data_IF_642344227350
#
_entry.id   IF_642344227350
#
_cell.length_a   1.000
_cell.length_b   1.000
_cell.length_c   1.000
_cell.angle_alpha   90.00
_cell.angle_beta   90.00
_cell.angle_gamma   90.00
#
_symmetry.space_group_name_H-M   'P 1'
#
loop_
_entity.id
_entity.type
_entity.pdbx_description
1 polymer ?
#
# COMPACT_ATOMS: atom_id res chain seq x y z
N UNK A 1 -12.34 -6.87 3.30
CA UNK A 1 -12.57 -5.69 2.30
C UNK A 1 -11.89 -4.38 2.66
N UNK A 2 -11.34 -3.78 1.55
CA UNK A 2 -11.09 -2.11 2.10
C UNK A 2 -11.62 -1.40 0.51
N UNK A 3 -12.55 -0.68 0.64
CA UNK A 3 -13.24 0.26 -0.52
C UNK A 3 -13.08 1.55 -0.18
N UNK A 4 -13.18 2.40 -1.35
CA UNK A 4 -13.27 4.11 -1.57
C UNK A 4 -13.75 4.47 -0.15
N UNK A 5 -13.35 5.42 0.56
CA UNK A 5 -13.33 6.07 1.74
C UNK A 5 -14.81 6.86 1.21
N UNK A 6 -15.08 7.31 -0.19
CA UNK A 6 -16.19 8.25 -0.28
C UNK A 6 -17.53 7.61 -0.78
N UNK A 7 -17.10 6.08 -0.76
CA UNK A 7 -18.01 5.34 -1.11
C UNK A 7 -19.07 4.19 -0.03
N UNK A 8 -18.55 4.66 1.06
CA UNK A 8 -18.89 3.86 2.54
C UNK A 8 -20.67 4.35 2.50
N UNK A 9 -21.23 5.10 2.12
CA UNK A 9 -22.50 5.27 2.19
C UNK A 9 -23.39 4.58 1.35
N UNK A 10 -22.72 4.22 0.30
CA UNK A 10 -23.69 3.10 -0.74
C UNK A 10 -22.72 1.79 -0.47
N UNK A 11 -21.63 1.22 -0.63
CA UNK A 11 -21.00 0.06 -0.25
C UNK A 11 -21.18 -0.49 0.63
N UNK A 12 -21.78 -0.27 1.96
CA UNK A 12 -22.11 -0.66 2.91
C UNK A 12 -23.45 -1.36 3.22
N UNK A 13 -23.93 -0.45 2.84
CA UNK A 13 -25.78 -1.03 3.03
C UNK A 13 -25.44 -1.92 1.69
N UNK A 14 -25.36 -1.68 0.32
CA UNK A 14 -25.20 -3.16 -0.77
C UNK A 14 -24.93 -4.10 -0.01
N UNK A 15 -23.42 -4.14 0.66
CA UNK A 15 -22.96 -5.34 1.59
C UNK A 15 -23.66 -6.24 2.21
N UNK A 16 -24.48 -5.35 3.21
CA UNK A 16 -25.27 -5.51 4.33
C UNK A 16 -26.92 -6.38 3.94
N UNK A 17 -27.23 -5.98 2.68
CA UNK A 17 -28.60 -5.96 2.25
C UNK A 17 -28.45 -7.73 1.51
N UNK A 18 -27.48 -7.36 0.26
CA UNK A 18 -26.77 -8.96 -0.03
C UNK A 18 -26.80 -9.90 1.30
N UNK A 19 -26.25 -9.74 2.41
CA UNK A 19 -25.79 -10.22 2.98
C UNK A 19 -27.28 -10.80 3.82
N UNK A 20 -28.01 -9.76 4.22
CA UNK A 20 -29.56 -10.36 4.78
C UNK A 20 -30.08 -11.12 3.45
N UNK A 21 -29.99 -11.26 2.37
CA UNK A 21 -30.63 -11.53 0.93
C UNK A 21 -30.11 -13.31 1.50
N UNK A 22 -28.60 -13.37 1.38
CA UNK A 22 -27.86 -14.45 1.52
C UNK A 22 -28.58 -15.58 2.72
N UNK A 23 -28.10 -15.00 3.98
CA UNK A 23 -29.01 -15.47 5.02
C UNK A 23 -30.23 -15.98 5.19
N UNK A 24 -31.23 -15.09 4.15
CA UNK A 24 -32.51 -15.72 4.17
C UNK A 24 -32.73 -17.03 3.31
N UNK A 25 -31.65 -17.04 2.49
CA UNK A 25 -31.47 -18.60 1.65
C UNK A 25 -30.87 -19.40 2.36
N UNK A 26 -30.93 -19.13 3.14
CA UNK A 26 -30.35 -20.67 4.64
C UNK A 26 -28.79 -20.51 4.21
N UNK A 27 -27.68 -19.48 3.61
CA UNK A 27 -26.30 -19.42 3.53
C UNK A 27 -25.86 -18.55 4.67
N UNK A 28 -24.75 -19.44 5.45
CA UNK A 28 -23.86 -18.27 6.38
C UNK A 28 -23.34 -17.38 5.98
N UNK A 29 -23.45 -15.95 6.21
CA UNK A 29 -22.77 -14.92 5.81
C UNK A 29 -22.85 -13.68 6.97
N UNK A 30 -21.58 -13.01 6.98
CA UNK A 30 -21.49 -11.93 8.25
C UNK A 30 -20.80 -10.67 7.61
N UNK A 31 -21.11 -9.32 7.60
CA UNK A 31 -20.34 -8.27 6.94
C UNK A 31 -20.47 -7.76 8.47
N UNK A 32 -18.78 -7.30 9.15
CA UNK A 32 -18.67 -6.89 10.14
C UNK A 32 -17.65 -5.62 9.57
N UNK A 33 -17.71 -4.39 10.18
CA UNK A 33 -16.91 -3.55 9.72
C UNK A 33 -15.90 -3.36 10.76
N UNK A 34 -14.50 -3.43 10.46
CA UNK A 34 -13.47 -2.75 10.99
C UNK A 34 -13.14 -1.52 11.73
N UNK A 35 -13.92 -1.16 12.90
CA UNK A 35 -13.67 0.02 12.99
C UNK A 35 -12.59 0.62 14.19
N UNK A 36 -11.74 -0.25 14.37
CA UNK A 36 -10.97 -0.23 15.30
C UNK A 36 -9.10 -0.32 14.83
N UNK A 37 -9.43 -0.02 13.30
CA UNK A 37 -7.96 -0.29 12.25
C UNK A 37 -7.67 0.93 11.98
N UNK A 38 -6.43 0.90 11.51
CA UNK A 38 -5.95 2.38 10.97
C UNK A 38 -4.88 1.68 9.49
N UNK A 39 -5.08 1.97 8.25
CA UNK A 39 -4.57 2.24 7.31
C UNK A 39 -3.58 2.48 6.80
N UNK A 40 -2.18 2.23 6.78
CA UNK A 40 -0.81 2.90 6.60
C UNK A 40 -0.44 1.77 5.09
N UNK A 41 -0.02 3.26 3.94
CA UNK A 41 0.45 2.79 2.53
C UNK A 41 2.24 3.09 2.67
N UNK A 42 3.21 1.76 2.13
CA UNK A 42 4.51 2.24 2.19
C UNK A 42 4.73 1.49 0.97
N UNK A 43 5.02 2.63 -0.41
CA UNK A 43 4.99 2.23 -1.72
C UNK A 43 6.91 3.06 -2.34
N UNK A 44 6.71 2.55 -2.88
CA UNK A 44 8.21 3.28 -3.87
C UNK A 44 9.35 2.20 -3.75
N UNK A 45 10.15 2.75 -5.34
CA UNK A 45 11.66 2.64 -5.22
C UNK A 45 12.58 4.06 -4.93
N UNK A 46 14.06 3.58 -3.85
CA UNK A 46 14.79 4.90 -3.75
C UNK A 46 15.09 6.05 -4.96
N UNK A 47 15.02 6.96 -4.98
CA UNK A 47 15.74 7.93 -6.06
C UNK A 47 16.49 7.08 -6.22
N UNK A 48 16.75 7.22 -7.52
CA UNK A 48 18.29 6.93 -8.05
C UNK A 48 18.68 8.06 -8.07
N UNK A 49 20.07 8.02 -7.74
CA UNK A 49 20.56 9.22 -7.81
C UNK A 49 21.75 9.41 -9.50
N UNK A 50 20.83 10.73 -9.56
CA UNK A 50 21.86 11.26 -10.94
C UNK A 50 23.03 12.04 -10.01
N UNK A 51 23.97 11.26 -10.99
CA UNK A 51 25.33 11.97 -11.14
C UNK A 51 25.22 12.75 -12.07
N UNK A 52 25.50 14.68 -11.88
CA UNK A 52 25.15 14.98 -12.87
C UNK A 52 26.74 15.49 -13.85
N UNK A 53 27.28 14.42 -13.06
CA UNK A 53 29.03 14.56 -13.85
C UNK A 53 29.08 13.84 -14.75
N UNK A 54 28.33 12.75 -14.62
CA UNK A 54 28.45 11.74 -15.60
C UNK A 54 27.00 10.89 -15.90
N UNK A 55 26.25 11.13 -17.48
CA UNK A 55 25.22 10.43 -18.07
C UNK A 55 25.18 9.13 -17.88
N UNK A 56 25.74 8.37 -16.46
CA UNK A 56 25.11 7.15 -16.49
C UNK A 56 24.04 6.83 -15.47
N UNK A 57 23.41 6.49 -16.00
CA UNK A 57 21.57 5.52 -14.62
C UNK A 57 22.52 4.71 -14.24
N UNK A 58 23.03 4.65 -13.20
CA UNK A 58 23.30 3.02 -12.22
C UNK A 58 21.69 2.38 -11.90
N UNK A 59 21.00 1.42 -12.52
CA UNK A 59 20.39 0.81 -11.77
C UNK A 59 20.89 -0.32 -11.08
N UNK A 60 21.17 0.47 -9.67
CA UNK A 60 21.18 -1.04 -8.62
C UNK A 60 19.99 -1.93 -8.74
N UNK A 61 20.36 -2.73 -8.99
CA UNK A 61 19.07 -3.96 -8.84
C UNK A 61 19.13 -4.50 -7.97
N UNK A 62 18.52 -3.68 -6.25
CA UNK A 62 18.93 -4.18 -5.48
C UNK A 62 17.26 -4.23 -4.74
N UNK A 63 16.45 -4.74 -4.75
CA UNK A 63 15.02 -5.70 -5.19
C UNK A 63 13.94 -4.46 -4.65
N UNK A 64 13.00 -4.40 -3.89
CA UNK A 64 12.29 -3.39 -3.97
C UNK A 64 12.32 -2.73 -2.27
N UNK A 65 13.21 -1.57 -2.54
CA UNK A 65 13.57 -0.67 -1.30
C UNK A 65 12.39 -0.69 -0.20
N UNK A 66 11.31 -0.73 -0.71
CA UNK A 66 10.28 -0.67 0.89
C UNK A 66 10.82 -2.28 1.66
N UNK A 67 10.63 -3.52 1.37
CA UNK A 67 11.37 -4.50 2.14
C UNK A 67 12.66 -4.44 2.97
N UNK A 68 13.76 -3.51 2.01
CA UNK A 68 14.50 -3.18 3.25
C UNK A 68 14.64 -2.36 4.35
N UNK A 69 13.54 -1.63 4.58
CA UNK A 69 12.98 -0.73 5.71
C UNK A 69 12.17 -1.76 6.45
N UNK A 70 11.28 -2.06 5.77
CA UNK A 70 10.29 -3.02 6.84
C UNK A 70 10.60 -4.63 7.59
N UNK A 71 11.19 -5.07 6.44
CA UNK A 71 11.89 -6.17 6.80
C UNK A 71 12.24 -6.86 8.44
N UNK A 72 13.77 -5.37 8.70
CA UNK A 72 14.13 -6.02 9.92
C UNK A 72 13.14 -5.55 11.08
N UNK A 73 11.98 -4.60 10.46
CA UNK A 73 11.17 -4.30 11.65
C UNK A 73 9.24 -5.06 11.80
N UNK A 74 10.02 -6.28 11.14
CA UNK A 74 8.84 -6.93 10.81
C UNK A 74 9.16 -8.60 10.90
N UNK A 75 8.17 -9.41 11.63
CA UNK A 75 8.18 -10.92 11.54
C UNK A 75 7.52 -11.77 10.16
N UNK A 76 7.07 -10.71 9.38
CA UNK A 76 6.33 -11.36 8.40
C UNK A 76 7.67 -10.77 7.42
N UNK A 77 7.68 -12.76 6.80
CA UNK A 77 8.83 -12.81 5.57
C UNK A 77 8.96 -12.15 4.24
N UNK A 78 8.90 -10.80 4.24
CA UNK A 78 8.39 -9.98 2.91
C UNK A 78 8.56 -10.71 1.39
N UNK A 79 9.97 -11.52 1.52
CA UNK A 79 10.73 -12.39 0.52
C UNK A 79 9.81 -13.36 -0.43
N UNK A 80 8.69 -13.73 0.90
CA UNK A 80 7.79 -15.13 0.74
C UNK A 80 6.33 -14.36 0.05
N UNK A 81 6.01 -12.97 0.57
CA UNK A 81 4.65 -12.04 0.28
C UNK A 81 4.87 -11.95 -1.04
N UNK A 82 4.41 -12.36 -1.79
CA UNK A 82 4.23 -12.29 -3.66
C UNK A 82 3.25 -11.23 -3.69
N UNK A 83 2.81 -10.27 -4.88
CA UNK A 83 2.03 -9.66 -5.08
C UNK A 83 0.69 -9.78 -4.78
N UNK A 84 -0.44 -9.16 -4.06
CA UNK A 84 -1.74 -9.73 -4.13
C UNK A 84 -1.85 -10.82 -3.04
N UNK A 85 -0.83 -11.20 -2.42
CA UNK A 85 -0.97 -12.08 -1.12
C UNK A 85 -0.70 -11.33 0.59
N UNK A 86 -0.79 -11.85 1.46
CA UNK A 86 -1.20 -10.85 2.77
C UNK A 86 -0.79 -11.71 3.79
N UNK A 87 -0.04 -11.39 4.83
CA UNK A 87 -0.15 -12.07 6.06
C UNK A 87 -0.31 -11.32 6.92
N UNK A 88 -0.16 -11.82 8.74
CA UNK A 88 -0.46 -11.17 9.97
C UNK A 88 0.79 -11.32 10.72
N UNK A 89 1.01 -10.12 10.88
CA UNK A 89 2.39 -10.27 12.39
C UNK A 89 2.55 -9.23 13.05
N UNK A 90 3.62 -9.01 13.19
CA UNK A 90 4.19 -8.04 14.26
C UNK A 90 4.82 -6.84 13.09
N UNK A 91 4.92 -5.41 13.28
CA UNK A 91 5.17 -4.88 12.50
C UNK A 91 5.61 -3.24 13.78
N UNK A 92 6.95 -2.62 13.35
CA UNK A 92 7.73 -2.39 14.79
C UNK A 92 7.35 -2.77 15.96
N UNK A 93 6.79 -3.84 16.60
CA UNK A 93 6.88 -5.04 17.47
C UNK A 93 5.24 -4.68 18.07
N UNK A 94 4.53 -3.84 16.94
CA UNK A 94 3.35 -3.91 17.04
C UNK A 94 2.43 -5.40 16.65
N UNK A 95 1.41 -5.81 17.16
CA UNK A 95 1.07 -6.54 16.97
C UNK A 95 -0.08 -7.10 16.40
N UNK A 96 -0.50 -7.42 15.62
CA UNK A 96 -1.96 -7.91 15.13
C UNK A 96 -2.04 -6.90 13.79
N UNK A 97 -1.05 -6.46 12.83
CA UNK A 97 -0.51 -5.71 11.86
C UNK A 97 -0.81 -6.75 10.88
N UNK A 98 -2.06 -6.66 9.95
CA UNK A 98 -1.88 -7.17 8.59
C UNK A 98 -1.52 -6.75 7.41
N UNK A 99 -0.34 -6.77 7.10
CA UNK A 99 0.28 -6.53 5.76
C UNK A 99 0.64 -7.40 4.68
N UNK A 100 -0.26 -6.46 3.67
CA UNK A 100 -0.87 -7.14 1.87
C UNK A 100 0.33 -6.29 1.17
N UNK A 101 0.40 -6.88 0.03
CA UNK A 101 1.77 -6.90 -0.96
C UNK A 101 0.97 -5.70 -2.21
N UNK A 102 0.38 -4.80 -1.79
CA UNK A 102 -0.41 -4.45 -3.34
C UNK A 102 -0.46 -2.54 -2.91
N UNK A 103 -0.89 -2.04 -3.80
CA UNK A 103 -0.79 -0.68 -3.37
C UNK A 103 -1.47 0.43 -4.60
N UNK A 104 -1.24 1.73 -4.61
CA UNK A 104 -2.13 2.59 -5.76
C UNK A 104 -1.23 3.27 -6.50
N UNK A 105 0.30 3.46 -6.31
CA UNK A 105 1.00 4.26 -7.35
C UNK A 105 1.64 3.21 -7.91
N UNK A 106 1.42 2.05 -8.46
CA UNK A 106 2.16 1.42 -9.74
C UNK A 106 3.69 0.13 -9.27
N UNK A 107 4.11 1.15 -8.17
CA UNK A 107 5.38 0.90 -7.43
C UNK A 107 5.38 -0.62 -6.80
N UNK A 108 6.37 -1.40 -6.28
CA UNK A 108 6.45 -2.41 -5.14
C UNK A 108 5.83 -1.20 -4.15
N UNK A 109 5.30 -2.17 -3.23
CA UNK A 109 4.80 -1.39 -1.89
C UNK A 109 4.04 -2.79 -0.98
N UNK A 110 3.87 -2.24 -0.01
CA UNK A 110 2.61 -2.87 0.42
C UNK A 110 1.46 -1.86 1.54
N UNK A 111 0.47 -2.17 2.48
CA UNK A 111 -0.38 -1.87 2.91
C UNK A 111 -0.71 -2.38 4.09
N UNK A 112 -0.61 -1.94 5.27
CA UNK A 112 -0.57 -1.82 6.59
C UNK A 112 -1.60 -1.99 7.12
N UNK A 113 -2.86 -2.72 7.57
CA UNK A 113 -3.48 -2.73 8.18
C UNK A 113 -3.23 -2.91 9.74
N UNK A 114 -3.26 -1.64 10.91
CA UNK A 114 -3.03 -1.16 11.75
C UNK A 114 -4.13 -1.24 13.09
N UNK A 115 -4.08 -1.87 14.48
CA UNK A 115 -4.64 -1.30 15.69
C UNK A 115 -4.88 0.23 15.36
N UNK A 116 -5.86 0.94 15.08
CA UNK A 116 -6.19 2.26 15.40
C UNK A 116 -5.44 3.16 15.91
N UNK A 117 -5.09 2.36 17.05
CA UNK A 117 -4.00 3.12 18.56
C UNK A 117 -3.27 3.44 18.48
N UNK A 118 -2.56 2.36 17.52
CA UNK A 118 -0.79 2.27 17.57
C UNK A 118 -0.77 3.05 16.12
N UNK A 119 -1.58 3.77 14.96
CA UNK A 119 -1.46 4.17 13.88
C UNK A 119 -0.36 5.19 13.71
N UNK A 120 -0.62 5.76 14.57
CA UNK A 120 0.46 7.32 14.49
C UNK A 120 2.14 6.93 15.07
N UNK A 121 1.74 5.65 16.05
CA UNK A 121 3.26 5.03 16.32
C UNK A 121 3.81 4.37 15.23
N UNK A 122 3.33 3.73 14.65
CA UNK A 122 3.51 2.80 13.25
C UNK A 122 4.33 4.14 12.30
N UNK A 123 3.49 5.29 12.17
CA UNK A 123 3.58 6.18 10.95
C UNK A 123 5.00 7.23 11.50
N UNK A 124 5.09 7.31 12.56
CA UNK A 124 6.32 7.69 13.09
C UNK A 124 7.75 6.86 13.15
N UNK A 125 7.84 5.87 13.26
CA UNK A 125 8.58 4.89 13.40
C UNK A 125 9.01 4.24 12.09
N UNK A 126 7.96 4.37 11.39
CA UNK A 126 8.50 4.50 9.42
C UNK A 126 9.10 5.56 9.14
N UNK A 127 8.93 6.52 9.52
CA UNK A 127 9.61 7.81 9.50
C UNK A 127 10.88 7.95 9.98
N UNK A 128 11.00 7.57 11.02
CA UNK A 128 12.60 7.24 11.65
C UNK A 128 13.46 5.84 11.10
N UNK A 129 12.93 5.60 10.21
CA UNK A 129 13.45 4.21 9.73
C UNK A 129 14.68 4.70 9.01
N UNK A 130 15.72 3.56 8.76
CA UNK A 130 16.79 3.86 7.93
C UNK A 130 17.27 2.73 7.33
N UNK A 131 17.55 2.79 5.92
CA UNK A 131 18.01 1.67 5.38
C UNK A 131 19.30 0.85 5.88
N UNK A 132 18.89 -0.82 5.62
CA UNK A 132 20.35 -2.04 6.71
C UNK A 132 21.24 -1.44 5.63
N UNK A 133 22.59 -1.54 6.24
CA UNK A 133 23.86 -0.82 6.18
C UNK A 133 24.55 -0.96 4.92
N UNK A 134 23.75 -2.19 4.50
CA UNK A 134 24.87 -3.08 3.25
C UNK A 134 24.41 -2.70 1.62
N UNK A 135 23.96 -1.54 2.17
CA UNK A 135 23.39 -0.71 0.43
C UNK A 135 24.62 -0.12 0.48
N UNK A 136 25.69 0.34 -0.62
CA UNK A 136 26.72 1.19 -1.14
C UNK A 136 26.03 2.43 -1.42
N UNK A 137 26.17 3.18 -0.53
CA UNK A 137 25.95 4.87 -0.05
C UNK A 137 26.31 5.65 -1.01
N UNK A 138 27.08 5.25 -1.84
CA UNK A 138 27.99 6.21 -2.89
C UNK A 138 27.22 7.35 -3.07
N UNK A 139 25.78 6.86 -3.76
CA UNK A 139 25.29 7.90 -4.64
C UNK A 139 23.69 8.72 -4.01
N UNK A 140 23.88 8.48 -2.55
CA UNK A 140 22.84 9.21 -1.75
C UNK A 140 23.27 10.41 -1.43
N UNK A 141 22.48 11.28 -2.17
CA UNK A 141 22.45 12.69 -1.33
C UNK A 141 22.53 12.79 0.36
N UNK A 142 23.86 13.52 1.10
CA UNK A 142 24.01 13.52 2.27
C UNK A 142 22.66 13.97 3.31
N UNK A 143 21.51 14.49 2.22
CA UNK A 143 20.41 14.69 3.00
C UNK A 143 19.67 13.94 3.33
N UNK A 144 19.05 12.38 2.45
CA UNK A 144 18.85 11.68 2.62
C UNK A 144 19.31 10.59 3.63
N UNK A 145 20.83 10.75 3.86
CA UNK A 145 21.22 9.78 5.14
C UNK A 145 20.85 10.33 6.17
N UNK A 146 20.63 11.64 6.32
CA UNK A 146 20.32 12.64 7.76
C UNK A 146 19.09 12.72 8.17
N UNK A 147 18.06 12.70 6.92
CA UNK A 147 16.57 12.52 7.68
C UNK A 147 15.54 11.39 7.33
N UNK A 148 16.61 10.19 7.19
CA UNK A 148 15.71 9.22 6.89
C UNK A 148 14.88 8.61 5.14
N UNK A 149 14.95 7.72 5.46
CA UNK A 149 14.14 7.13 4.01
C UNK A 149 13.10 6.98 3.83
N UNK A 150 12.52 7.11 4.13
CA UNK A 150 10.59 7.19 3.92
C UNK A 150 10.33 8.38 4.40
N UNK A 151 9.59 9.20 3.14
CA UNK A 151 8.83 10.62 3.56
C UNK A 151 7.55 10.52 3.06
N UNK A 152 6.69 10.79 3.93
CA UNK A 152 5.44 10.97 3.98
C UNK A 152 5.21 11.77 2.11
N UNK A 153 3.56 11.14 1.80
CA UNK A 153 3.40 11.57 0.35
C UNK A 153 1.66 12.46 0.67
N UNK A 154 1.15 12.99 0.23
CA UNK A 154 0.32 13.87 0.36
C UNK A 154 -0.71 13.46 -1.28
N UNK A 155 -2.37 14.04 -0.96
CA UNK A 155 -2.85 13.52 -2.39
C UNK A 155 -2.55 13.52 -3.72
N UNK A 156 -2.28 14.94 -3.89
CA UNK A 156 -1.23 15.48 -4.74
C UNK A 156 -0.53 14.59 -5.65
N UNK A 157 0.61 13.69 -4.62
CA UNK A 157 1.75 13.04 -5.30
C UNK A 157 0.71 11.42 -5.56
N UNK A 158 0.25 11.14 -4.71
CA UNK A 158 -0.98 9.93 -5.09
C UNK A 158 -1.73 10.19 -5.95
N UNK A 159 -2.06 10.92 -6.66
CA UNK A 159 -2.82 10.98 -7.58
C UNK A 159 -2.23 10.75 -8.93
N UNK A 160 -1.36 12.19 -8.80
CA UNK A 160 -0.11 11.76 -9.88
C UNK A 160 0.16 10.32 -10.36
N UNK A 161 0.78 9.61 -9.16
CA UNK A 161 1.29 8.03 -9.26
C UNK A 161 0.48 6.69 -9.64
N UNK A 162 -0.72 7.48 -9.17
CA UNK A 162 -1.83 6.40 -9.82
C UNK A 162 -2.48 6.26 -11.15
N UNK A 163 -2.33 7.92 -11.68
CA UNK A 163 -2.49 7.96 -12.79
C UNK A 163 -1.28 7.87 -13.91
N UNK A 164 0.01 7.73 -13.49
CA UNK A 164 1.04 7.38 -14.43
C UNK A 164 1.03 5.46 -14.73
N UNK A 165 0.41 4.74 -13.07
CA UNK A 165 0.60 3.64 -13.27
C UNK A 165 -1.02 2.57 -14.00
N UNK A 166 -1.67 4.19 -14.71
CA UNK A 166 -3.32 4.03 -14.89
C UNK A 166 -4.35 3.25 -14.02
N UNK A 167 -4.32 3.14 -12.98
CA UNK A 167 -5.15 2.73 -12.43
C UNK A 167 -6.19 3.90 -12.12
N UNK A 168 -7.74 3.35 -12.13
CA UNK A 168 -8.81 4.11 -12.32
C UNK A 168 -9.09 4.56 -10.95
N UNK A 169 -9.37 6.00 -11.03
CA UNK A 169 -9.89 6.56 -9.98
C UNK A 169 -11.74 6.50 -9.70
N UNK A 170 -12.56 5.69 -8.58
CA UNK A 170 -14.04 5.68 -9.20
C UNK A 170 -14.34 7.47 -8.91
N UNK A 171 -15.41 7.54 -9.43
CA UNK A 171 -16.35 8.86 -9.28
C UNK A 171 -15.21 9.86 -10.69
N UNK A 172 -13.95 9.36 -11.33
CA UNK A 172 -13.76 10.14 -12.09
C UNK A 172 -13.25 9.60 -13.58
N UNK A 173 -12.72 8.78 -13.38
CA UNK A 173 -12.46 7.18 -14.45
C UNK A 173 -13.52 6.25 -14.58
N UNK A 174 -14.29 5.61 -13.47
CA UNK A 174 -15.40 4.77 -13.47
C UNK A 174 -16.70 5.63 -12.72
N UNK A 175 -17.27 4.98 -13.18
CA UNK A 175 -18.78 5.03 -12.22
C UNK A 175 -19.61 4.17 -12.60
N UNK A 176 -20.98 4.35 -12.14
CA UNK A 176 -22.42 3.26 -12.12
C UNK A 176 -22.75 3.45 -13.36
N UNK A 177 -22.27 4.11 -14.47
CA UNK A 177 -22.17 4.35 -16.27
C UNK A 177 -21.08 3.54 -16.87
N UNK A 178 -19.76 3.25 -16.26
CA UNK A 178 -19.05 2.65 -16.76
C UNK A 178 -18.87 1.44 -16.87
N UNK A 179 -19.14 0.29 -17.82
CA UNK A 179 -18.77 -0.77 -17.33
C UNK A 179 -17.25 -1.44 -17.48
N UNK A 180 -17.71 -2.50 -16.92
CA UNK A 180 -16.02 -2.80 -16.79
C UNK A 180 -15.06 -2.81 -18.73
N UNK A 181 -15.83 -3.25 -19.42
CA UNK A 181 -15.17 -3.27 -20.33
C UNK A 181 -14.67 -1.72 -21.19
N UNK A 182 -15.83 -1.03 -20.53
CA UNK A 182 -15.21 0.56 -21.15
C UNK A 182 -14.28 0.94 -20.50
N UNK A 183 -14.08 0.75 -19.29
CA UNK A 183 -13.20 0.97 -18.43
C UNK A 183 -11.59 0.43 -18.54
N UNK A 184 -11.37 -0.68 -19.66
CA UNK A 184 -10.52 -1.36 -19.72
C UNK A 184 -9.92 -2.50 -18.74
N UNK A 185 -11.39 -2.79 -17.67
CA UNK A 185 -11.08 -3.69 -16.49
C UNK A 185 -11.65 -5.33 -17.26
N UNK A 186 -12.09 -5.13 -17.99
CA UNK A 186 -12.63 -6.51 -18.21
C UNK A 186 -11.86 -7.64 -17.32
N UNK A 187 -10.05 -7.75 -17.42
CA UNK A 187 -9.67 -8.74 -16.83
C UNK A 187 -10.47 -8.62 -15.16
N UNK A 188 -11.09 -8.01 -15.01
CA UNK A 188 -11.56 -8.35 -13.36
C UNK A 188 -12.89 -9.42 -13.16
N UNK A 189 -13.79 -9.32 -14.63
CA UNK A 189 -14.83 -10.28 -14.48
C UNK A 189 -14.15 -11.94 -14.89
N UNK A 190 -14.24 -12.35 -13.91
CA UNK A 190 -14.36 -13.76 -14.21
C UNK A 190 -15.54 -14.94 -14.40
#
# INVERSE_FOLDING_TARGET
MVTNAGCIDKDLPYLQENAKKWRSEGKDVQVKVLEDRGLVAVQGVYPIGIDHSNIFFYFYNSGPEMSKVLQPETDVDLSKLTFMTTAIGKVFGIPNCRVTRCGYTGEDGVEISVPAKDAVTLTERLLQSKVASDVNLYSLRSEVLQNGVVKLAGLGARDALRMEAGLCLYGNDIDENTTPAEAGLAFVVG
#
